data_IF_105011834680
#
_entry.id   IF_105011834680
#
_cell.length_a   1.000
_cell.length_b   1.000
_cell.length_c   1.000
_cell.angle_alpha   90.00
_cell.angle_beta   90.00
_cell.angle_gamma   90.00
#
_symmetry.space_group_name_H-M   'P 1'
#
loop_
_entity.id
_entity.type
_entity.pdbx_description
1 polymer ?
#
# COMPACT_ATOMS: atom_id res chain seq x y z
N UNK A 1 5.41 -7.11 -10.95
CA UNK A 1 5.04 -5.40 -10.78
C UNK A 1 6.52 -4.74 -10.16
N UNK A 2 7.12 -4.05 -10.25
CA UNK A 2 7.88 -3.26 -9.62
C UNK A 2 7.26 -2.32 -8.36
N UNK A 3 8.42 -2.08 -7.33
CA UNK A 3 8.46 -0.87 -6.61
C UNK A 3 7.43 0.27 -7.24
N UNK A 4 8.54 0.85 -8.34
CA UNK A 4 8.44 1.98 -9.19
C UNK A 4 6.96 2.24 -9.78
N UNK A 5 6.91 0.79 -10.37
CA UNK A 5 5.30 0.54 -11.22
C UNK A 5 4.27 1.23 -10.05
N UNK A 6 3.89 0.75 -8.64
CA UNK A 6 3.21 1.15 -7.93
C UNK A 6 3.59 2.72 -8.06
N UNK A 7 4.61 2.97 -7.47
CA UNK A 7 5.07 4.19 -6.89
C UNK A 7 4.71 5.63 -7.91
N UNK A 8 5.37 5.42 -8.96
CA UNK A 8 4.80 5.99 -10.60
C UNK A 8 3.13 6.21 -10.96
N UNK A 9 2.56 5.43 -10.52
CA UNK A 9 0.81 4.72 -10.43
C UNK A 9 0.41 6.03 -9.08
N UNK A 10 1.03 5.79 -8.62
CA UNK A 10 0.50 6.81 -7.27
C UNK A 10 0.65 8.15 -7.11
N UNK A 11 2.18 8.53 -7.93
CA UNK A 11 2.82 9.67 -7.85
C UNK A 11 1.54 10.29 -9.17
N UNK A 12 1.36 9.35 -10.20
CA UNK A 12 0.34 10.39 -11.06
C UNK A 12 -1.12 10.02 -10.62
N UNK A 13 -1.83 8.94 -10.03
CA UNK A 13 -3.04 9.26 -9.10
C UNK A 13 -2.93 10.94 -8.64
N UNK A 14 -1.57 10.54 -7.59
CA UNK A 14 -2.12 12.38 -6.67
C UNK A 14 -2.01 13.28 -7.82
N UNK A 15 -0.91 13.39 -8.81
CA UNK A 15 -1.61 14.55 -9.97
C UNK A 15 -2.35 15.01 -10.40
N UNK A 16 -2.83 13.69 -11.15
CA UNK A 16 -3.88 13.58 -11.89
C UNK A 16 -5.32 13.90 -11.29
N UNK A 17 -5.92 13.08 -10.22
CA UNK A 17 -6.24 12.17 -9.73
C UNK A 17 -6.99 13.61 -8.81
N UNK A 18 -6.01 12.98 -7.83
CA UNK A 18 -6.46 14.33 -6.30
C UNK A 18 -6.22 15.78 -6.58
N UNK A 19 -4.95 16.19 -7.84
CA UNK A 19 -4.99 17.50 -7.89
C UNK A 19 -5.96 17.84 -8.67
N UNK A 20 -5.50 16.90 -10.00
CA UNK A 20 -6.48 18.04 -11.24
C UNK A 20 -8.28 17.56 -11.14
N UNK A 21 -8.59 16.39 -10.97
CA UNK A 21 -9.78 16.18 -10.35
C UNK A 21 -10.25 15.28 -11.98
N UNK A 22 -9.13 14.39 -12.46
CA UNK A 22 -9.38 13.84 -13.83
C UNK A 22 -9.66 12.20 -13.57
N UNK A 23 -10.82 11.96 -13.20
CA UNK A 23 -11.58 10.54 -13.18
C UNK A 23 -11.33 9.80 -14.53
N UNK A 24 -11.38 10.35 -15.48
CA UNK A 24 -10.57 9.15 -16.62
C UNK A 24 -9.27 8.63 -16.08
N UNK A 25 -8.34 9.39 -16.08
CA UNK A 25 -6.97 8.86 -15.79
C UNK A 25 -6.94 8.05 -14.11
N UNK A 26 -8.09 8.04 -13.51
CA UNK A 26 -8.43 6.91 -12.23
C UNK A 26 -8.66 6.15 -12.91
N UNK A 27 -9.77 5.80 -13.66
CA UNK A 27 -10.34 4.58 -14.12
C UNK A 27 -9.24 3.95 -14.54
N UNK A 28 -8.47 4.45 -15.58
CA UNK A 28 -7.37 4.23 -16.26
C UNK A 28 -6.60 2.85 -15.79
N UNK A 29 -6.13 4.16 -14.55
CA UNK A 29 -4.80 3.50 -13.82
C UNK A 29 -5.75 2.47 -12.92
N UNK A 30 -6.81 2.32 -12.32
CA UNK A 30 -7.50 1.17 -11.89
C UNK A 30 -7.83 0.17 -12.67
N UNK A 31 -8.19 0.10 -13.85
CA UNK A 31 -8.21 -0.91 -14.94
C UNK A 31 -6.55 -1.53 -14.81
N UNK A 32 -5.55 -0.77 -15.39
CA UNK A 32 -4.07 -1.12 -15.62
C UNK A 32 -3.52 -1.78 -14.30
N UNK A 33 -3.80 -1.27 -13.13
CA UNK A 33 -3.27 -1.93 -12.13
C UNK A 33 -4.09 -3.38 -11.49
N UNK A 34 -5.37 -3.09 -12.25
CA UNK A 34 -6.15 -4.31 -11.43
C UNK A 34 -5.70 -5.12 -12.63
N UNK A 35 -5.34 -5.42 -13.69
CA UNK A 35 -4.97 -6.49 -15.22
C UNK A 35 -3.42 -6.93 -14.66
N UNK A 36 -2.72 -6.11 -13.93
CA UNK A 36 -1.19 -6.02 -13.49
C UNK A 36 -0.91 -7.05 -12.49
N UNK A 37 -2.03 -6.72 -11.27
CA UNK A 37 -2.30 -7.44 -10.43
C UNK A 37 -3.03 -8.74 -10.45
N UNK A 38 -3.33 -9.34 -11.86
CA UNK A 38 -4.20 -10.30 -12.40
C UNK A 38 -3.69 -11.94 -11.63
N UNK A 39 -4.42 -12.42 -10.66
CA UNK A 39 -3.07 -13.32 -9.77
C UNK A 39 -3.01 -13.38 -8.52
N UNK A 40 -3.05 -12.24 -8.02
CA UNK A 40 -2.88 -11.60 -6.83
C UNK A 40 -4.73 -11.41 -6.20
N UNK A 41 -4.77 -11.52 -4.53
CA UNK A 41 -6.29 -11.12 -4.12
C UNK A 41 -6.34 -9.97 -3.69
N UNK A 42 -5.32 -9.15 -4.58
CA UNK A 42 -5.59 -7.55 -4.31
C UNK A 42 -6.33 -6.94 -5.44
N UNK A 43 -7.17 -5.94 -5.00
CA UNK A 43 -7.86 -5.09 -6.28
C UNK A 43 -7.61 -3.65 -6.28
N UNK A 44 -7.58 -2.87 -6.91
CA UNK A 44 -7.72 -1.28 -6.70
C UNK A 44 -9.00 -0.63 -6.82
N UNK A 45 -9.09 0.24 -6.30
CA UNK A 45 -10.78 0.94 -6.49
C UNK A 45 -10.43 2.37 -6.12
N UNK A 46 -11.60 2.91 -5.97
CA UNK A 46 -10.97 4.70 -5.23
C UNK A 46 -12.78 4.07 -4.01
N UNK A 47 -12.90 4.84 -2.90
CA UNK A 47 -13.52 5.55 -1.68
C UNK A 47 -14.47 6.11 -2.24
N UNK A 48 -15.63 6.96 -1.13
CA UNK A 48 -16.54 7.45 -0.81
C UNK A 48 -16.12 8.93 -1.79
N UNK A 49 -14.76 9.12 -1.72
CA UNK A 49 -14.57 10.04 -2.35
C UNK A 49 -13.57 9.80 -3.47
N UNK A 50 -14.40 10.33 -4.87
CA UNK A 50 -13.49 9.65 -5.93
C UNK A 50 -12.21 9.81 -5.97
N UNK A 51 -11.31 11.00 -5.73
CA UNK A 51 -9.82 10.65 -5.47
C UNK A 51 -9.21 10.24 -4.68
N UNK A 52 -9.76 9.21 -3.67
CA UNK A 52 -9.03 8.64 -2.69
C UNK A 52 -9.07 6.97 -3.27
N UNK A 53 -7.55 6.77 -3.47
CA UNK A 53 -7.57 5.50 -4.08
C UNK A 53 -7.59 4.80 -2.91
N UNK A 54 -8.32 3.55 -2.90
CA UNK A 54 -8.42 2.44 -2.12
C UNK A 54 -7.56 1.11 -2.36
N UNK A 55 -7.37 -0.42 -1.66
CA UNK A 55 -6.64 -1.54 -2.06
C UNK A 55 -7.69 -2.10 -1.15
N UNK A 56 -8.46 -3.47 -1.76
CA UNK A 56 -9.47 -3.98 -1.66
C UNK A 56 -8.81 -5.52 -1.30
N UNK A 57 -8.61 -6.46 -0.56
CA UNK A 57 -8.33 -7.33 -0.39
C UNK A 57 -9.51 -8.34 -0.06
N UNK A 58 -10.06 -9.12 -0.59
CA UNK A 58 -10.98 -10.54 -0.52
C UNK A 58 -11.96 -10.34 0.74
N UNK A 59 -11.43 -10.96 1.48
CA UNK A 59 -11.99 -10.26 3.14
C UNK A 59 -11.13 -9.52 4.16
N UNK A 60 -11.58 -8.42 3.98
CA UNK A 60 -10.71 -7.50 4.09
C UNK A 60 -9.92 -7.84 5.91
N UNK A 61 -8.87 -7.15 5.89
CA UNK A 61 -7.94 -7.25 7.17
C UNK A 61 -7.62 -5.97 7.15
N UNK A 62 -7.74 -4.99 8.53
CA UNK A 62 -7.45 -3.92 8.73
C UNK A 62 -5.47 -4.25 8.85
N UNK A 63 -5.14 -2.50 9.11
CA UNK A 63 -3.90 -2.33 8.74
C UNK A 63 -3.23 -2.81 9.74
N UNK A 64 -3.44 -2.78 10.80
CA UNK A 64 -3.24 -3.45 12.31
C UNK A 64 -3.01 -4.79 12.38
N UNK A 65 -3.81 -5.29 11.54
CA UNK A 65 -4.12 -6.97 11.43
C UNK A 65 -2.98 -7.47 10.22
N UNK A 66 -3.13 -6.97 9.27
CA UNK A 66 -1.79 -6.87 8.24
C UNK A 66 -0.45 -6.71 9.34
N UNK A 67 0.03 -5.91 9.97
CA UNK A 67 0.67 -5.26 10.37
C UNK A 67 1.10 -6.22 11.78
N UNK A 68 0.14 -6.98 12.20
CA UNK A 68 0.67 -8.04 13.29
C UNK A 68 0.27 -9.33 13.12
N UNK A 69 0.24 -9.94 11.77
CA UNK A 69 -0.05 -10.84 11.29
C UNK A 69 1.05 -10.91 10.15
N UNK A 70 2.15 -11.11 10.76
CA UNK A 70 3.72 -11.37 10.51
C UNK A 70 4.54 -11.54 11.23
N UNK A 71 4.17 -12.76 11.75
CA UNK A 71 4.88 -13.94 12.42
C UNK A 71 5.22 -15.27 11.46
N UNK A 72 6.43 -15.42 10.96
CA UNK A 72 7.29 -16.14 12.31
C UNK A 72 8.76 -15.56 11.76
N UNK A 73 9.32 -14.66 11.12
CA UNK A 73 10.77 -14.13 11.12
C UNK A 73 9.91 -12.19 10.43
N UNK A 74 9.62 -11.68 11.40
CA UNK A 74 9.79 -9.79 11.26
C UNK A 74 10.40 -9.45 10.44
N UNK A 75 12.55 -10.24 11.09
CA UNK A 75 13.44 -9.38 10.15
C UNK A 75 13.34 -10.01 9.00
N UNK A 76 13.53 -11.34 8.54
CA UNK A 76 13.50 -11.62 7.29
C UNK A 76 11.83 -10.44 6.43
N UNK A 77 10.83 -10.69 6.84
CA UNK A 77 10.03 -9.86 6.54
C UNK A 77 10.40 -8.12 5.80
N UNK A 78 10.53 -7.71 6.83
CA UNK A 78 11.42 -6.70 6.95
C UNK A 78 12.47 -6.33 5.53
N UNK A 79 13.41 -7.74 5.58
CA UNK A 79 14.34 -7.69 4.64
C UNK A 79 13.96 -7.78 2.98
N UNK A 80 12.48 -8.61 2.68
CA UNK A 80 12.02 -9.09 2.07
C UNK A 80 11.50 -7.27 1.80
N UNK A 81 10.21 -6.62 2.16
CA UNK A 81 10.13 -5.25 2.36
C UNK A 81 11.47 -4.41 1.46
N UNK A 82 12.05 -4.24 2.21
CA UNK A 82 13.25 -3.25 1.97
C UNK A 82 14.00 -3.84 0.50
N UNK A 83 13.71 -5.45 0.20
CA UNK A 83 14.28 -5.66 -1.15
C UNK A 83 13.33 -5.37 -2.14
N UNK A 84 11.90 -5.15 -2.17
CA UNK A 84 11.21 -4.79 -2.98
C UNK A 84 10.96 -3.34 -3.31
N UNK A 85 11.28 -3.07 -2.08
CA UNK A 85 11.64 -0.92 -2.14
C UNK A 85 12.84 -0.51 -2.71
N UNK A 86 13.59 -1.62 -2.72
CA UNK A 86 14.24 -1.06 -4.02
C UNK A 86 14.63 -1.65 -5.46
N UNK A 87 13.03 -2.59 -6.21
CA UNK A 87 12.98 -2.99 -6.80
C UNK A 87 13.81 -3.93 -7.28
N UNK A 88 14.30 -4.47 -6.11
CA UNK A 88 14.84 -6.23 -5.77
C UNK A 88 14.22 -7.53 -6.68
N UNK A 89 12.96 -7.73 -6.12
CA UNK A 89 11.94 -8.36 -6.65
C UNK A 89 10.64 -7.85 -6.82
N UNK A 90 9.92 -8.57 -7.54
CA UNK A 90 8.73 -8.33 -7.99
C UNK A 90 7.46 -8.22 -6.91
N UNK A 91 6.65 -7.63 -7.03
CA UNK A 91 5.37 -7.97 -5.76
C UNK A 91 5.15 -9.32 -5.39
N UNK A 92 4.72 -9.85 -6.45
CA UNK A 92 4.68 -11.77 -7.20
C UNK A 92 5.17 -12.53 -5.84
N UNK A 93 6.23 -12.27 -5.61
CA UNK A 93 8.04 -12.79 -5.08
C UNK A 93 7.56 -12.75 -3.23
N UNK A 94 6.69 -11.92 -3.29
CA UNK A 94 6.53 -11.36 -1.40
C UNK A 94 5.48 -12.68 -1.00
N UNK A 95 5.61 -12.85 0.25
CA UNK A 95 4.61 -13.37 1.25
C UNK A 95 3.18 -12.71 1.05
N UNK A 96 2.19 -13.22 1.23
CA UNK A 96 0.51 -12.51 0.79
C UNK A 96 0.82 -11.14 1.09
N UNK A 97 0.34 -11.08 2.72
CA UNK A 97 0.61 -10.09 3.80
C UNK A 97 1.57 -8.45 3.43
N UNK A 98 2.80 -8.93 2.93
CA UNK A 98 3.67 -8.21 2.65
C UNK A 98 3.08 -7.69 0.98
N UNK A 99 2.85 -8.15 0.53
CA UNK A 99 2.14 -8.23 -1.11
C UNK A 99 1.23 -6.93 -1.01
N UNK A 100 0.23 -7.06 -0.18
CA UNK A 100 -0.94 -6.49 0.46
C UNK A 100 -0.16 -4.87 1.15
N UNK A 101 0.61 -4.73 1.68
CA UNK A 101 1.33 -3.79 2.95
C UNK A 101 2.14 -3.36 1.28
N UNK A 102 2.73 -3.74 0.47
CA UNK A 102 3.65 -2.81 -0.37
C UNK A 102 2.65 -1.73 -1.20
N UNK A 103 1.46 -2.23 -1.59
CA UNK A 103 0.50 -2.01 -2.59
C UNK A 103 -0.10 -0.89 -1.91
N UNK A 104 -0.49 -1.08 -0.57
CA UNK A 104 -1.45 0.25 0.33
C UNK A 104 0.13 1.66 0.41
N UNK A 105 0.84 1.01 0.61
CA UNK A 105 2.36 1.81 0.84
C UNK A 105 2.77 2.78 -0.22
N UNK A 106 3.12 1.93 -1.17
CA UNK A 106 3.89 2.85 -2.58
C UNK A 106 2.67 3.35 -3.58
N UNK A 107 1.57 2.62 -3.59
CA UNK A 107 0.48 3.11 -4.41
C UNK A 107 -0.53 4.13 -3.45
N UNK A 108 -1.31 4.07 -2.82
CA UNK A 108 -2.43 4.84 -1.91
C UNK A 108 -1.87 5.57 -1.25
N UNK A 109 -0.98 5.38 -0.31
CA UNK A 109 -0.42 6.84 0.15
C UNK A 109 0.46 7.61 -0.49
N UNK A 110 0.73 7.03 -1.70
CA UNK A 110 1.62 7.49 -2.48
C UNK A 110 0.39 8.67 -3.27
N UNK A 111 -0.48 7.93 -3.76
CA UNK A 111 -1.78 8.40 -4.60
C UNK A 111 -2.44 9.76 -3.23
N UNK A 112 -2.53 9.29 -2.31
CA UNK A 112 -2.95 10.11 -1.21
C UNK A 112 -1.91 11.57 -0.82
N UNK A 113 -0.43 12.00 -1.55
CA UNK A 113 0.43 12.90 -1.28
C UNK A 113 1.31 12.38 -0.09
N UNK A 114 1.16 11.30 0.31
CA UNK A 114 2.31 10.91 1.72
C UNK A 114 3.75 10.09 1.38
N UNK A 115 3.76 10.23 0.00
CA UNK A 115 4.86 9.63 -0.55
C UNK A 115 6.45 10.41 0.13
N UNK A 116 6.27 11.32 0.95
CA UNK A 116 7.17 11.77 1.80
C UNK A 116 7.76 11.05 2.91
N UNK A 117 6.52 10.48 3.80
CA UNK A 117 6.43 9.31 4.51
C UNK A 117 6.83 8.35 4.68
N UNK A 118 7.27 8.02 3.17
CA UNK A 118 8.08 6.86 2.82
C UNK A 118 9.70 6.85 3.22
N UNK A 119 10.25 8.04 3.07
CA UNK A 119 11.89 8.03 3.32
C UNK A 119 11.47 8.45 4.49
N UNK A 120 11.37 9.58 5.43
CA UNK A 120 11.22 10.21 6.73
C UNK A 120 10.73 9.08 7.91
N UNK A 121 9.68 8.41 7.45
CA UNK A 121 9.02 7.49 8.57
C UNK A 121 9.26 6.02 8.37
N UNK A 122 8.76 5.72 7.31
CA UNK A 122 8.88 3.99 7.08
C UNK A 122 9.61 3.36 6.90
N UNK A 123 10.94 4.06 6.23
CA UNK A 123 12.38 3.18 5.27
C UNK A 123 13.05 3.12 7.37
N UNK A 124 12.76 3.89 8.52
CA UNK A 124 13.42 3.91 9.03
C UNK A 124 12.84 3.30 9.71
N UNK A 125 11.56 3.22 10.31
CA UNK A 125 10.92 1.92 10.85
C UNK A 125 11.42 0.61 10.48
N UNK A 126 11.25 -0.08 9.35
CA UNK A 126 11.46 -0.77 8.34
C UNK A 126 13.01 -1.56 8.86
N UNK A 127 13.96 -0.27 8.83
CA UNK A 127 15.26 -0.64 8.83
C UNK A 127 15.58 -1.22 10.55
N UNK A 128 14.64 -0.71 11.29
CA UNK A 128 14.30 -0.98 12.93
C UNK A 128 14.20 -2.04 13.04
N UNK A 129 13.02 -2.46 12.12
CA UNK A 129 12.55 -4.22 12.57
C UNK A 129 13.53 -4.90 12.17
N UNK A 130 14.06 -4.67 11.04
CA UNK A 130 15.09 -5.68 10.01
C UNK A 130 16.16 -5.89 10.72
N UNK A 131 16.40 -4.56 12.15
CA UNK A 131 17.56 -4.69 12.93
C UNK A 131 17.52 -5.59 14.67
N UNK A 132 15.95 -5.92 14.55
CA UNK A 132 15.21 -6.36 15.93
C UNK A 132 15.17 -5.57 16.46
N UNK A 133 15.20 -4.30 16.34
CA UNK A 133 15.34 -2.97 17.07
C UNK A 133 13.45 -2.71 17.86
N UNK A 134 12.79 -3.28 16.70
CA UNK A 134 11.24 -3.02 16.44
C UNK A 134 10.37 -3.50 15.72
N UNK A 135 9.21 -3.64 16.21
CA UNK A 135 8.21 -4.48 15.59
C UNK A 135 7.13 -3.71 14.46
N UNK A 136 6.68 -4.95 13.64
CA UNK A 136 5.58 -4.21 12.54
C UNK A 136 4.71 -3.38 13.73
N UNK A 137 3.90 -4.06 14.46
CA UNK A 137 3.13 -3.24 15.44
C UNK A 137 3.10 -1.59 15.14
N UNK A 138 4.24 -0.87 15.62
CA UNK A 138 4.88 0.45 15.45
C UNK A 138 4.59 0.97 14.11
N UNK A 139 4.15 0.69 13.32
CA UNK A 139 3.66 0.96 12.07
C UNK A 139 2.65 1.96 12.26
N UNK A 140 1.57 1.99 12.56
CA UNK A 140 0.63 2.58 13.49
C UNK A 140 0.47 4.08 14.14
N UNK A 141 2.46 3.73 14.74
CA UNK A 141 2.71 4.59 15.54
C UNK A 141 3.67 5.65 15.01
N UNK A 142 4.37 5.06 14.15
CA UNK A 142 5.53 5.55 13.71
C UNK A 142 5.22 5.76 12.33
N UNK A 143 4.60 5.88 11.06
CA UNK A 143 4.28 5.84 9.87
C UNK A 143 2.68 5.81 9.47
N UNK A 144 1.86 6.91 10.42
CA UNK A 144 0.56 6.95 10.62
C UNK A 144 0.32 7.24 9.09
N UNK A 145 -0.49 5.59 8.91
CA UNK A 145 -0.90 6.04 7.19
C UNK A 145 -2.17 6.69 7.26
N UNK A 146 -2.88 7.36 6.34
CA UNK A 146 -3.84 7.47 6.10
C UNK A 146 -4.80 7.38 6.16
N UNK A 147 -5.13 5.76 5.76
CA UNK A 147 -6.13 4.87 5.76
C UNK A 147 -6.24 3.89 7.25
N UNK A 148 -6.89 4.37 7.97
CA UNK A 148 -7.45 3.15 8.66
C UNK A 148 -8.21 3.04 8.13
N UNK A 149 -8.34 1.25 7.78
CA UNK A 149 -9.29 0.80 7.20
C UNK A 149 -10.60 0.42 7.82
N UNK A 150 -10.73 1.23 9.28
CA UNK A 150 -12.07 1.78 9.64
C UNK A 150 -12.84 2.66 9.26
N UNK A 151 -12.04 3.81 8.15
CA UNK A 151 -12.54 4.84 7.45
C UNK A 151 -13.29 4.66 6.08
N UNK A 152 -12.52 3.13 5.86
CA UNK A 152 -13.03 2.80 4.74
C UNK A 152 -14.22 1.61 5.16
N UNK A 153 -14.44 1.36 5.95
CA UNK A 153 -15.19 -0.06 6.23
C UNK A 153 -16.98 0.86 6.97
N UNK A 154 -16.63 2.46 6.56
CA UNK A 154 -17.91 2.87 7.06
C UNK A 154 -18.71 3.61 5.35
N UNK A 155 -18.16 3.18 4.42
CA UNK A 155 -18.77 4.33 3.43
C UNK A 155 -19.02 3.24 2.25
N UNK A 156 -19.48 1.91 2.36
CA UNK A 156 -19.84 1.22 0.92
C UNK A 156 -21.28 0.84 1.22
N UNK A 157 -22.00 1.93 0.64
CA UNK A 157 -23.02 1.17 -0.22
C UNK A 157 -23.05 -0.14 -1.43
N UNK A 158 -23.62 -0.99 -1.41
CA UNK A 158 -23.42 -2.05 -2.90
C UNK A 158 -23.73 -1.28 -3.26
N UNK A 159 -23.55 -1.36 -4.87
CA UNK A 159 -24.08 -1.52 -6.01
C UNK A 159 -23.46 -2.26 -6.84
#
# INVERSE_FOLDING_TARGET
>A
MKMSDLYKAGKEWNARVWIEGNYVVRDRIIADLNAALGGLSIRIGHGWQQYDPVVRVGRPRNYVSIAADPDNDAQNNAALFIGFADDGCELSDLPRTLQELCVIVFFAETGRGYGSGLESELYPLVGDIRSGNDVWASLKTRYTPSLTYQEDNKDYILE
#
